data_IF_123770069335
#
_entry.id   IF_123770069335
#
_cell.length_a   1.000
_cell.length_b   1.000
_cell.length_c   1.000
_cell.angle_alpha   90.00
_cell.angle_beta   90.00
_cell.angle_gamma   90.00
#
_symmetry.space_group_name_H-M   'P 1'
#
loop_
_entity.id
_entity.type
_entity.pdbx_description
1 polymer ?
#
# COMPACT_ATOMS: atom_id res chain seq x y z
N UNK A 1 -7.90 5.77 -20.29
CA UNK A 1 -7.18 4.50 -20.24
C UNK A 1 -5.76 4.78 -20.54
N UNK A 2 -5.21 5.16 -21.75
CA UNK A 2 -3.93 5.37 -21.68
C UNK A 2 -3.20 6.17 -20.77
N UNK A 3 -3.64 7.04 -20.80
CA UNK A 3 -3.33 8.18 -19.46
C UNK A 3 -3.20 7.73 -18.10
N UNK A 4 -4.81 6.94 -17.74
CA UNK A 4 -4.47 6.65 -16.33
C UNK A 4 -3.20 5.10 -16.04
N UNK A 5 -3.29 4.77 -16.88
CA UNK A 5 -1.98 3.62 -16.94
C UNK A 5 -0.51 4.35 -17.00
N UNK A 6 -0.25 5.33 -17.72
CA UNK A 6 0.95 5.98 -17.64
C UNK A 6 0.97 6.47 -16.34
N UNK A 7 0.11 7.51 -15.73
CA UNK A 7 -0.08 7.61 -14.43
C UNK A 7 0.04 7.11 -13.56
N UNK A 8 -0.42 5.60 -13.06
CA UNK A 8 -0.01 5.00 -12.59
C UNK A 8 1.01 3.86 -12.59
N UNK A 9 1.81 3.73 -13.84
CA UNK A 9 3.49 3.65 -13.91
C UNK A 9 4.17 4.34 -13.59
N UNK A 10 4.38 5.93 -13.43
CA UNK A 10 4.64 6.97 -13.07
C UNK A 10 4.86 7.16 -11.46
N UNK A 11 3.74 6.81 -11.08
CA UNK A 11 3.47 6.23 -9.37
C UNK A 11 4.20 5.21 -8.93
N UNK A 12 4.23 4.15 -9.62
CA UNK A 12 4.91 2.55 -9.36
C UNK A 12 6.23 3.58 -9.67
N UNK A 13 6.81 3.92 -10.04
CA UNK A 13 8.43 4.13 -10.37
C UNK A 13 8.57 5.49 -9.60
N UNK A 14 7.81 6.06 -8.80
CA UNK A 14 8.09 6.98 -8.09
C UNK A 14 9.20 6.19 -6.95
N UNK A 15 9.73 6.84 -6.62
CA UNK A 15 10.65 6.81 -5.43
C UNK A 15 10.37 6.09 -3.72
N UNK A 16 9.27 6.91 -3.73
CA UNK A 16 7.96 6.65 -2.74
C UNK A 16 8.06 5.17 -2.48
N UNK A 17 7.42 4.97 -3.92
CA UNK A 17 6.92 2.93 -4.14
C UNK A 17 7.46 2.67 -3.90
N UNK A 18 9.14 2.84 -4.42
CA UNK A 18 10.24 1.93 -5.10
C UNK A 18 10.72 1.48 -3.02
N UNK A 19 11.01 2.77 -2.68
CA UNK A 19 11.15 2.21 -1.10
C UNK A 19 10.35 1.44 -0.15
N UNK A 20 8.92 1.80 -0.37
CA UNK A 20 7.80 1.07 -0.08
C UNK A 20 8.23 -0.18 -0.46
N UNK A 21 8.47 -1.26 -1.66
CA UNK A 21 8.73 -2.34 -2.17
C UNK A 21 9.91 -2.61 -1.71
N UNK A 22 11.17 -1.82 -1.11
CA UNK A 22 12.26 -2.67 -0.71
C UNK A 22 12.71 -2.73 0.73
N UNK A 23 12.23 -1.80 1.14
CA UNK A 23 12.25 -2.05 3.25
C UNK A 23 10.82 -2.40 3.68
N UNK A 24 11.14 -3.31 4.86
CA UNK A 24 10.24 -2.95 5.34
C UNK A 24 9.29 -1.62 5.86
N UNK A 25 8.21 -2.06 5.91
CA UNK A 25 7.18 -0.74 6.26
C UNK A 25 7.04 -0.37 7.12
N UNK A 26 7.45 1.36 7.51
CA UNK A 26 7.60 1.97 8.41
C UNK A 26 5.85 2.42 8.53
N UNK A 27 5.55 2.82 9.37
CA UNK A 27 3.94 3.65 9.40
C UNK A 27 4.16 4.80 8.84
N UNK A 28 5.18 5.53 9.05
CA UNK A 28 5.46 7.20 8.22
C UNK A 28 5.30 6.94 6.46
N UNK A 29 5.60 5.57 6.21
CA UNK A 29 6.09 5.49 4.99
C UNK A 29 4.80 5.46 3.88
N UNK A 30 4.09 4.47 5.03
CA UNK A 30 2.18 3.89 4.37
C UNK A 30 1.57 5.54 4.20
N UNK A 31 1.53 5.81 5.69
CA UNK A 31 1.15 6.97 5.49
C UNK A 31 1.17 8.06 4.07
N UNK A 32 2.28 8.10 3.98
CA UNK A 32 2.66 8.95 2.41
C UNK A 32 2.20 8.48 1.04
N UNK A 33 2.29 7.50 1.06
CA UNK A 33 1.50 6.12 0.16
C UNK A 33 0.36 6.56 -0.34
N UNK A 34 -0.50 6.59 1.18
CA UNK A 34 -1.90 6.59 1.08
C UNK A 34 -2.17 8.03 0.70
N UNK A 35 -1.01 8.83 0.99
CA UNK A 35 -1.81 10.35 0.59
C UNK A 35 -1.26 10.50 -0.98
N UNK A 36 -0.20 10.30 -1.60
CA UNK A 36 -0.07 9.78 -2.87
C UNK A 36 -1.47 9.25 -3.32
N UNK A 37 -2.19 7.96 -3.34
CA UNK A 37 -2.53 7.41 -3.69
C UNK A 37 -4.60 7.97 -4.06
N UNK A 38 -4.30 9.16 -2.81
CA UNK A 38 -5.77 9.62 -2.55
C UNK A 38 -4.95 11.29 -3.92
N UNK A 39 -4.15 11.29 -3.50
CA UNK A 39 -4.22 12.95 -4.42
C UNK A 39 -4.28 12.34 -5.92
N UNK A 40 -3.48 11.12 -6.33
CA UNK A 40 -3.67 10.70 -7.47
C UNK A 40 -5.60 10.04 -7.79
N UNK A 41 -6.29 9.74 -7.00
CA UNK A 41 -7.56 9.28 -7.00
C UNK A 41 -7.25 7.99 -7.62
N UNK A 42 -6.17 7.47 -7.29
CA UNK A 42 -6.31 5.55 -7.60
C UNK A 42 -6.78 5.23 -6.17
N UNK A 43 -8.01 3.88 -6.80
CA UNK A 43 -9.13 3.60 -5.48
C UNK A 43 -7.89 2.26 -5.20
N UNK A 44 -8.32 2.32 -3.67
CA UNK A 44 -7.44 1.35 -2.86
C UNK A 44 -7.87 1.33 -1.59
N UNK A 45 -7.92 -0.02 -0.75
CA UNK A 45 -8.94 -0.30 0.88
C UNK A 45 -7.52 -0.62 1.50
N UNK A 46 -7.56 0.31 2.65
CA UNK A 46 -6.68 -0.50 3.77
C UNK A 46 -7.92 -0.99 5.10
N UNK A 47 -7.04 -2.26 5.55
CA UNK A 47 -7.84 -3.03 6.44
C UNK A 47 -6.79 -2.99 7.34
N UNK A 48 -7.55 -3.00 8.79
CA UNK A 48 -6.69 -3.60 10.16
C UNK A 48 -6.95 -4.63 11.04
N UNK A 49 -6.31 -5.46 11.15
CA UNK A 49 -6.45 -6.46 11.96
C UNK A 49 -6.06 -5.95 13.00
N UNK A 50 -6.20 -5.87 14.56
CA UNK A 50 -5.81 -5.87 15.45
C UNK A 50 -5.23 -7.03 16.35
N UNK A 51 -5.23 -8.35 15.62
CA UNK A 51 -5.05 -9.43 16.12
C UNK A 51 -5.92 -9.74 17.43
N UNK A 52 -5.86 -10.98 17.44
CA UNK A 52 -6.34 -11.73 18.73
C UNK A 52 -5.12 -12.58 19.23
N UNK A 53 -5.83 -13.58 20.05
CA UNK A 53 -5.09 -14.65 20.69
C UNK A 53 -4.87 -16.16 19.52
N UNK A 54 -5.62 -15.70 18.57
CA UNK A 54 -5.29 -16.62 17.34
C UNK A 54 -4.76 -15.92 16.20
N UNK A 55 -4.71 -15.21 15.78
CA UNK A 55 -3.88 -14.48 14.59
C UNK A 55 -3.19 -13.08 15.30
N UNK A 56 -2.47 -12.73 14.31
CA UNK A 56 -1.19 -11.72 14.45
C UNK A 56 -1.76 -10.64 14.01
N UNK A 57 -1.61 -9.45 14.42
CA UNK A 57 -1.52 -7.59 14.13
C UNK A 57 -1.29 -7.74 12.36
N UNK A 58 -2.18 -7.32 11.72
CA UNK A 58 -1.77 -6.94 10.58
C UNK A 58 -2.78 -6.14 9.83
N UNK A 59 -1.81 -5.04 9.10
CA UNK A 59 -2.70 -4.14 8.12
C UNK A 59 -2.38 -4.80 6.92
N UNK A 60 -3.60 -4.59 5.89
CA UNK A 60 -3.49 -5.00 4.54
C UNK A 60 -4.22 -4.03 3.73
N UNK A 61 -3.20 -3.13 3.27
CA UNK A 61 -3.34 -2.70 1.73
C UNK A 61 -3.97 -3.26 0.05
N UNK A 62 -4.95 -2.65 0.08
CA UNK A 62 -5.24 -2.92 -1.47
C UNK A 62 -5.33 -2.12 -2.49
N UNK A 63 -4.75 -2.13 -3.26
CA UNK A 63 -4.73 -0.88 -4.42
C UNK A 63 -5.26 -1.66 -5.45
N UNK A 64 -5.98 -1.06 -6.64
CA UNK A 64 -7.18 -1.25 -7.53
C UNK A 64 -6.35 -0.97 -8.83
N UNK A 65 -5.94 -1.50 -9.66
CA UNK A 65 -5.34 -1.31 -10.98
C UNK A 65 -6.62 -0.98 -12.23
N UNK A 66 -6.87 -1.98 -12.11
CA UNK A 66 -7.80 -2.38 -12.84
C UNK A 66 -9.67 -2.72 -12.59
N UNK A 67 -10.29 -3.15 -12.89
CA UNK A 67 -11.48 -3.94 -12.39
C UNK A 67 -11.34 -5.33 -11.78
N UNK A 68 -10.27 -6.02 -12.49
CA UNK A 68 -9.72 -7.27 -12.84
C UNK A 68 -8.29 -7.28 -11.95
N UNK A 69 -7.57 -6.19 -11.52
CA UNK A 69 -6.49 -6.67 -11.01
C UNK A 69 -5.50 -5.27 -9.89
N UNK A 70 -5.63 -6.30 -9.40
CA UNK A 70 -4.99 -5.46 -7.43
C UNK A 70 -3.69 -5.55 -7.09
N UNK A 71 -2.97 -4.90 -6.31
CA UNK A 71 -2.03 -5.11 -6.12
C UNK A 71 -2.29 -5.29 -4.47
N UNK A 72 -1.90 -6.60 -3.57
CA UNK A 72 -2.07 -6.62 -2.33
C UNK A 72 -0.78 -6.51 -1.30
N UNK A 73 -0.89 -6.22 -0.20
CA UNK A 73 0.30 -5.33 0.68
C UNK A 73 -0.08 -6.16 1.65
N UNK A 74 0.45 -6.83 2.49
CA UNK A 74 0.15 -7.22 3.79
C UNK A 74 0.96 -7.14 4.63
N UNK A 75 1.00 -6.24 5.79
CA UNK A 75 2.09 -5.59 6.43
C UNK A 75 2.15 -6.35 7.89
N UNK A 76 2.67 -7.08 8.05
CA UNK A 76 2.65 -8.10 9.40
C UNK A 76 3.90 -8.49 9.92
N UNK A 77 4.21 -8.50 11.46
CA UNK A 77 5.28 -8.97 11.92
C UNK A 77 6.75 -7.32 11.92
N UNK A 78 6.66 -6.87 11.13
CA UNK A 78 7.81 -5.57 11.97
C UNK A 78 7.53 -4.31 12.37
N UNK A 79 6.15 -4.23 12.89
CA UNK A 79 5.76 -3.44 13.61
C UNK A 79 6.39 -3.30 14.82
N UNK A 80 6.33 -4.78 15.26
CA UNK A 80 6.86 -4.96 16.63
C UNK A 80 7.99 -4.79 17.40
N UNK A 81 8.88 -3.88 16.49
CA UNK A 81 10.10 -3.56 17.33
C UNK A 81 9.74 -1.90 17.28
N UNK A 82 8.85 -1.07 17.84
CA UNK A 82 8.63 0.36 17.96
C UNK A 82 8.74 0.52 19.61
#
# INVERSE_FOLDING_TARGET
MKDFQKEFIDILSCEAFRRFMSEGIKLSQLQNLLLLLIKFRIPFDLSYDPGNRRNELSIELVIYITPHSSLTFTIGQEISEL
#
